data_IF_124006221694
#
_entry.id   IF_124006221694
#
_cell.length_a   1.000
_cell.length_b   1.000
_cell.length_c   1.000
_cell.angle_alpha   90.00
_cell.angle_beta   90.00
_cell.angle_gamma   90.00
#
_symmetry.space_group_name_H-M   'P 1'
#
loop_
_entity.id
_entity.type
_entity.pdbx_description
1 polymer ?
#
# COMPACT_ATOMS: atom_id res chain seq x y z
N UNK A 1 22.30 7.07 17.62
CA UNK A 1 23.38 8.43 17.26
C UNK A 1 23.15 8.18 15.45
N UNK A 2 22.93 7.39 14.88
CA UNK A 2 21.89 6.38 13.48
C UNK A 2 20.60 7.17 13.44
N UNK A 3 20.02 7.63 14.55
CA UNK A 3 18.68 7.40 14.38
C UNK A 3 17.97 8.75 13.33
N UNK A 4 18.34 9.94 13.79
CA UNK A 4 17.96 10.76 12.62
C UNK A 4 18.46 11.04 10.81
N UNK A 5 19.31 10.44 10.34
CA UNK A 5 19.57 10.19 9.11
C UNK A 5 18.56 9.24 8.21
N UNK A 6 18.69 8.44 9.38
CA UNK A 6 17.12 7.02 8.71
C UNK A 6 15.50 7.93 9.09
N UNK A 7 15.70 8.31 10.01
CA UNK A 7 13.92 8.81 10.15
C UNK A 7 13.66 10.29 8.96
N UNK A 8 14.62 10.53 8.64
CA UNK A 8 14.82 12.01 7.58
C UNK A 8 14.13 11.12 6.32
N UNK A 9 15.50 10.15 6.01
CA UNK A 9 14.97 9.06 4.91
C UNK A 9 13.69 8.55 4.66
N UNK A 10 13.19 8.31 5.63
CA UNK A 10 11.57 7.67 5.97
C UNK A 10 10.89 8.44 5.42
N UNK A 11 10.50 9.79 6.24
CA UNK A 11 9.81 10.93 6.19
C UNK A 11 10.14 11.34 4.63
N UNK A 12 10.67 11.31 4.12
CA UNK A 12 10.87 11.80 2.43
C UNK A 12 10.47 10.98 1.65
N UNK A 13 10.90 9.63 1.92
CA UNK A 13 9.98 8.27 1.36
C UNK A 13 8.84 8.46 1.45
N UNK A 14 8.52 8.57 2.30
CA UNK A 14 6.57 9.17 2.62
C UNK A 14 6.03 9.83 1.57
N UNK A 15 6.93 11.28 1.95
CA UNK A 15 6.56 12.26 1.60
C UNK A 15 6.33 12.53 0.00
N UNK A 16 7.37 11.99 -0.98
CA UNK A 16 7.21 11.41 -2.14
C UNK A 16 6.22 10.85 -2.52
N UNK A 17 5.85 9.69 -1.90
CA UNK A 17 5.00 8.51 -2.19
C UNK A 17 3.27 9.25 -2.41
N UNK A 18 3.25 10.14 -0.94
CA UNK A 18 2.04 10.96 -0.93
C UNK A 18 1.87 11.94 -1.98
N UNK A 19 2.62 12.60 -2.15
CA UNK A 19 2.88 13.51 -3.53
C UNK A 19 2.14 12.69 -4.67
N UNK A 20 2.62 11.86 -4.70
CA UNK A 20 2.22 11.46 -6.31
C UNK A 20 0.73 10.51 -6.03
N UNK A 21 0.28 10.45 -4.71
CA UNK A 21 -1.28 10.33 -5.17
C UNK A 21 -1.76 11.16 -5.22
N UNK A 22 -1.61 12.85 -4.10
CA UNK A 22 -1.97 14.22 -4.63
C UNK A 22 -2.01 14.85 -5.66
N UNK A 23 -1.28 14.46 -6.42
CA UNK A 23 -0.82 14.76 -8.43
C UNK A 23 -1.83 13.59 -9.04
N UNK A 24 -1.51 12.77 -8.79
CA UNK A 24 -2.57 11.62 -9.77
C UNK A 24 -4.18 11.82 -9.35
N UNK A 25 -4.37 11.95 -8.21
CA UNK A 25 -6.02 12.51 -7.91
C UNK A 25 -6.24 14.32 -8.27
N UNK A 26 -5.30 14.78 -8.59
CA UNK A 26 -5.30 16.20 -8.89
C UNK A 26 -5.67 16.24 -10.25
N UNK A 27 -4.82 15.47 -10.85
CA UNK A 27 -4.81 15.29 -12.45
C UNK A 27 -6.32 14.40 -12.83
N UNK A 28 -6.47 13.64 -11.98
CA UNK A 28 -7.82 12.83 -12.40
C UNK A 28 -9.39 13.83 -12.75
N UNK A 29 -9.09 14.38 -11.64
CA UNK A 29 -10.19 15.44 -11.09
C UNK A 29 -10.23 16.36 -12.36
N UNK A 30 -8.96 16.59 -12.80
CA UNK A 30 -9.07 17.85 -13.75
C UNK A 30 -9.15 16.76 -15.16
N UNK A 31 -9.41 15.77 -15.26
CA UNK A 31 -9.64 14.97 -16.31
C UNK A 31 -8.35 14.67 -17.22
N UNK A 32 -7.29 14.98 -16.86
CA UNK A 32 -5.21 15.03 -17.28
C UNK A 32 -5.21 13.52 -16.75
N UNK A 33 -4.37 12.74 -17.99
CA UNK A 33 -3.92 12.17 -17.02
C UNK A 33 -3.11 11.77 -16.03
N UNK A 34 -3.14 11.28 -15.15
CA UNK A 34 -2.24 10.92 -13.73
C UNK A 34 -1.02 9.75 -14.33
N UNK A 35 0.48 9.96 -13.90
CA UNK A 35 1.32 8.71 -14.14
C UNK A 35 1.87 9.14 -12.88
N UNK A 36 2.23 10.14 -12.10
CA UNK A 36 3.35 9.69 -11.27
C UNK A 36 3.14 8.63 -10.31
N UNK A 37 1.98 7.74 -9.97
CA UNK A 37 2.06 6.37 -9.28
C UNK A 37 2.82 5.73 -9.82
N UNK A 38 2.34 5.43 -11.31
CA UNK A 38 3.42 4.51 -12.04
C UNK A 38 4.38 4.92 -11.89
N UNK A 39 5.04 5.88 -12.56
CA UNK A 39 6.38 6.56 -12.32
C UNK A 39 7.26 6.04 -11.24
N UNK A 40 6.30 6.24 -10.21
CA UNK A 40 7.32 6.42 -9.00
C UNK A 40 6.99 4.27 -8.24
N UNK A 41 6.51 3.62 -9.00
CA UNK A 41 5.98 2.30 -8.37
C UNK A 41 6.83 1.41 -8.16
N UNK A 42 8.22 1.55 -8.45
CA UNK A 42 9.45 1.12 -9.15
C UNK A 42 10.25 1.07 -7.60
N UNK A 43 10.24 2.32 -7.38
CA UNK A 43 10.59 3.15 -6.14
C UNK A 43 9.91 2.79 -4.85
N UNK A 44 8.76 2.49 -4.77
CA UNK A 44 7.81 2.38 -3.77
C UNK A 44 7.71 1.23 -3.02
N UNK A 45 8.14 -0.56 -4.49
CA UNK A 45 8.12 -1.33 -4.33
C UNK A 45 9.78 -1.96 -3.66
N UNK A 46 10.56 -1.31 -4.01
CA UNK A 46 11.69 -1.53 -3.58
C UNK A 46 12.17 -0.88 -2.38
N UNK A 47 11.60 -0.21 -1.61
CA UNK A 47 11.71 0.71 0.05
C UNK A 47 10.55 -0.29 0.46
N UNK A 48 10.01 -0.54 0.14
CA UNK A 48 9.08 -1.98 1.26
C UNK A 48 9.65 -3.18 1.49
N UNK A 49 10.16 -3.47 -0.35
CA UNK A 49 11.12 -4.48 0.02
C UNK A 49 12.68 -4.52 0.76
N UNK A 50 13.10 -3.49 0.64
CA UNK A 50 14.26 -3.36 1.43
C UNK A 50 14.29 -3.89 3.23
N UNK A 51 15.13 -4.76 3.37
CA UNK A 51 15.32 -5.07 4.82
C UNK A 51 15.55 -4.05 5.46
N UNK A 52 16.53 -3.18 5.32
CA UNK A 52 17.18 -1.90 6.57
C UNK A 52 15.85 -0.28 6.50
N UNK A 53 15.20 -0.53 5.27
CA UNK A 53 13.95 0.18 5.68
C UNK A 53 12.66 -0.44 5.88
N UNK A 54 12.02 -1.77 5.92
CA UNK A 54 11.04 -2.22 6.31
C UNK A 54 10.66 -2.00 7.40
N UNK A 55 11.27 -2.35 8.33
CA UNK A 55 10.76 -2.16 9.72
C UNK A 55 10.10 -0.50 10.21
N UNK A 56 11.57 0.20 10.26
CA UNK A 56 10.94 1.64 10.24
C UNK A 56 9.67 2.38 9.41
N UNK A 57 9.88 1.57 7.77
CA UNK A 57 8.63 2.48 6.98
C UNK A 57 7.19 1.92 8.03
N UNK A 58 7.25 0.41 8.23
CA UNK A 58 5.69 0.08 8.30
C UNK A 58 5.42 1.00 10.05
N UNK A 59 6.66 0.72 11.28
CA UNK A 59 6.20 1.50 12.58
C UNK A 59 5.78 2.81 11.86
N UNK A 60 6.72 3.65 10.89
CA UNK A 60 6.11 4.79 9.84
C UNK A 60 4.83 5.19 9.41
N UNK A 61 3.81 3.87 9.73
CA UNK A 61 2.59 3.69 8.87
C UNK A 61 2.82 3.84 7.44
N UNK A 62 3.58 3.46 6.83
CA UNK A 62 3.91 3.20 4.77
C UNK A 62 2.05 2.51 4.58
N UNK A 63 1.76 1.66 5.33
CA UNK A 63 0.69 0.99 4.53
C UNK A 63 -0.48 2.09 5.03
N UNK A 64 -0.58 3.04 5.75
CA UNK A 64 -1.39 3.86 4.94
C UNK A 64 -1.18 4.67 3.45
N UNK A 65 0.23 4.95 3.26
CA UNK A 65 0.40 5.29 1.85
C UNK A 65 -0.03 4.52 0.75
N UNK A 66 0.52 2.81 0.86
CA UNK A 66 -0.30 1.58 0.84
C UNK A 66 -1.61 1.85 0.50
N UNK A 67 -2.84 1.82 1.17
CA UNK A 67 -4.00 2.07 1.13
C UNK A 67 -3.99 2.75 0.03
N UNK A 68 -3.49 4.54 0.36
CA UNK A 68 -4.02 5.41 -0.65
C UNK A 68 -3.63 4.99 -1.92
N UNK A 69 -2.68 5.08 -2.36
CA UNK A 69 -2.29 3.65 -3.68
C UNK A 69 -3.34 2.97 -4.20
N UNK A 70 -3.92 2.34 -3.33
CA UNK A 70 -4.89 1.14 -4.18
C UNK A 70 -6.36 1.53 -3.84
N UNK A 71 -6.45 2.85 -3.19
CA UNK A 71 -7.73 3.13 -3.19
C UNK A 71 -8.53 3.24 -4.44
N UNK A 72 -9.79 3.83 -4.89
CA UNK A 72 -10.38 4.07 -6.06
C UNK A 72 -10.00 5.48 -6.26
N UNK A 73 -9.63 6.11 -7.33
CA UNK A 73 -9.56 7.49 -7.86
C UNK A 73 -11.09 8.29 -7.57
N UNK A 74 -10.62 9.37 -7.68
CA UNK A 74 -11.85 10.61 -7.63
C UNK A 74 -13.24 10.13 -8.79
N UNK A 75 -12.82 9.68 -9.99
CA UNK A 75 -14.05 9.31 -10.84
C UNK A 75 -14.17 8.10 -10.60
N UNK A 76 -13.84 7.59 -9.79
CA UNK A 76 -14.25 5.57 -8.63
C UNK A 76 -13.67 4.82 -9.78
N UNK A 77 -12.49 5.38 -10.89
CA UNK A 77 -11.74 3.94 -11.67
C UNK A 77 -10.56 3.22 -10.74
N UNK A 78 -10.33 2.32 -11.02
CA UNK A 78 -9.65 1.53 -9.78
C UNK A 78 -7.87 2.46 -10.16
N UNK A 79 -7.04 2.67 -9.54
CA UNK A 79 -5.70 2.51 -9.95
C UNK A 79 -5.22 1.09 -11.08
N UNK A 80 -4.15 1.88 -11.65
CA UNK A 80 -3.65 1.17 -12.90
C UNK A 80 -3.26 -0.29 -12.61
N UNK A 81 -3.66 -1.48 -13.32
CA UNK A 81 -3.52 -2.72 -13.00
C UNK A 81 -2.41 -3.08 -12.59
N UNK A 82 -1.01 -2.38 -12.70
CA UNK A 82 0.23 -2.86 -12.31
C UNK A 82 0.30 -2.51 -11.10
N UNK A 83 -0.19 -1.11 -10.17
CA UNK A 83 0.26 -0.86 -9.47
C UNK A 83 -0.45 -1.85 -8.18
N UNK A 84 -1.98 -2.47 -9.09
CA UNK A 84 -2.49 -3.15 -8.24
C UNK A 84 -2.01 -4.34 -7.58
N UNK A 85 -1.69 -5.35 -8.72
CA UNK A 85 -0.62 -6.44 -8.90
C UNK A 85 0.58 -6.12 -8.04
N UNK A 86 1.21 -5.39 -8.39
CA UNK A 86 2.57 -5.30 -7.53
C UNK A 86 2.57 -5.04 -6.19
N UNK A 87 1.49 -3.81 -5.44
CA UNK A 87 1.46 -3.65 -4.11
C UNK A 87 0.89 -4.57 -3.67
N UNK A 88 -0.33 -5.20 -4.07
CA UNK A 88 -0.53 -6.55 -3.23
C UNK A 88 0.11 -7.82 -3.43
N UNK A 89 0.93 -7.76 -4.14
CA UNK A 89 2.40 -8.98 -4.38
C UNK A 89 2.81 -8.66 -3.11
N UNK A 90 3.45 -7.24 -3.08
CA UNK A 90 4.46 -7.04 -2.16
C UNK A 90 4.01 -6.89 -0.67
N UNK A 91 2.51 -6.54 0.04
CA UNK A 91 2.17 -6.30 0.79
C UNK A 91 2.33 -7.92 1.39
N UNK A 92 1.45 -8.84 0.60
CA UNK A 92 1.80 -10.04 1.04
C UNK A 92 2.70 -10.56 1.89
N UNK A 93 4.10 -10.08 1.41
CA UNK A 93 5.38 -10.58 1.94
C UNK A 93 5.61 -9.61 3.17
N UNK A 94 4.81 -8.89 3.19
CA UNK A 94 5.47 -8.14 4.37
C UNK A 94 4.93 -8.38 5.93
N UNK A 95 6.06 -8.33 6.81
CA UNK A 95 5.99 -8.98 7.83
C UNK A 95 4.80 -7.74 8.80
N UNK A 96 3.73 -7.36 8.97
CA UNK A 96 2.62 -6.84 9.66
C UNK A 96 1.89 -7.39 10.51
N UNK A 97 1.76 -6.59 11.35
CA UNK A 97 1.04 -6.81 13.43
C UNK A 97 -0.48 -6.75 13.50
N UNK A 98 -1.06 -6.64 14.29
CA UNK A 98 -2.31 -6.08 14.78
C UNK A 98 -2.71 -5.09 14.38
N UNK A 99 -1.45 -4.35 14.99
CA UNK A 99 -1.36 -2.42 15.70
C UNK A 99 -1.09 -2.28 14.00
N UNK A 100 -0.66 -2.37 13.40
CA UNK A 100 -0.01 -2.06 12.59
C UNK A 100 -1.13 -2.29 10.93
N UNK A 101 -2.39 -2.76 10.90
CA UNK A 101 -3.16 -3.22 10.33
C UNK A 101 -4.20 -2.30 11.19
N UNK A 102 -4.37 -1.95 11.95
CA UNK A 102 -5.89 -1.12 12.59
C UNK A 102 -5.01 0.45 12.21
N UNK A 103 -3.90 0.95 12.87
CA UNK A 103 -3.56 1.88 12.55
C UNK A 103 -3.87 2.57 11.35
N UNK A 104 -3.46 1.74 10.07
CA UNK A 104 -3.30 2.19 8.70
C UNK A 104 -4.58 2.05 8.13
N UNK A 105 -5.76 1.28 8.40
CA UNK A 105 -6.75 0.95 7.95
C UNK A 105 -6.77 0.33 6.62
N UNK A 106 -5.32 -0.87 6.03
CA UNK A 106 -4.99 -1.13 5.30
C UNK A 106 -5.99 -2.66 4.98
N UNK A 107 -6.41 -3.46 5.92
CA UNK A 107 -7.47 -4.54 5.93
C UNK A 107 -8.53 -4.61 4.83
N UNK A 108 -9.40 -3.06 5.46
CA UNK A 108 -10.53 -2.54 4.45
C UNK A 108 -10.20 -2.66 3.10
N UNK A 109 -9.12 -2.34 2.20
CA UNK A 109 -8.69 -1.74 0.96
C UNK A 109 -8.57 -3.27 -0.03
N UNK A 110 -7.65 -4.27 0.95
CA UNK A 110 -7.51 -5.21 0.69
C UNK A 110 -8.55 -6.34 0.41
N UNK A 111 -9.69 -6.05 1.64
CA UNK A 111 -11.11 -6.72 1.68
C UNK A 111 -11.77 -6.58 0.37
N UNK A 112 -11.75 -4.93 0.06
CA UNK A 112 -11.80 -4.33 -1.34
C UNK A 112 -12.20 -5.38 -2.56
N UNK A 113 -10.36 -5.30 -2.36
CA UNK A 113 -9.96 -5.84 -3.69
C UNK A 113 -10.54 -8.06 -4.06
N UNK A 114 -10.72 -8.69 -2.50
CA UNK A 114 -11.07 -10.03 -2.41
C UNK A 114 -12.31 -10.32 -2.87
N UNK A 115 -12.89 -9.44 -2.55
CA UNK A 115 -14.68 -9.22 -3.70
C UNK A 115 -14.87 -8.87 -4.52
N UNK A 116 -14.23 -7.74 -5.34
CA UNK A 116 -14.73 -6.78 -6.45
C UNK A 116 -14.98 -7.93 -7.24
N UNK A 117 -15.84 -7.96 -8.11
CA UNK A 117 -15.80 -8.52 -9.12
C UNK A 117 -15.70 -8.43 -10.19
N UNK A 118 -15.37 -6.90 -10.66
CA UNK A 118 -14.54 -6.47 -11.73
C UNK A 118 -13.06 -6.92 -11.41
N UNK A 119 -12.66 -6.91 -10.63
CA UNK A 119 -10.99 -7.33 -10.23
C UNK A 119 -10.43 -8.25 -11.06
N UNK A 120 -9.17 -8.58 -11.75
CA UNK A 120 -8.45 -9.09 -12.25
C UNK A 120 -8.19 -10.45 -11.14
N UNK A 121 -8.40 -11.55 -11.89
CA UNK A 121 -8.70 -13.06 -10.97
C UNK A 121 -7.32 -12.94 -10.05
N UNK A 122 -6.24 -12.40 -10.36
CA UNK A 122 -4.72 -13.00 -9.76
C UNK A 122 -4.76 -11.95 -8.84
N UNK A 123 -4.63 -10.83 -8.99
CA UNK A 123 -5.43 -9.46 -7.77
C UNK A 123 -6.27 -9.80 -6.51
N UNK A 124 -7.65 -10.97 -7.14
CA UNK A 124 -8.31 -11.19 -6.69
C UNK A 124 -8.17 -11.90 -5.35
N UNK A 125 -7.75 -13.11 -5.98
CA UNK A 125 -6.99 -14.50 -5.15
C UNK A 125 -5.76 -14.14 -4.13
N UNK A 126 -4.44 -12.84 -4.44
CA UNK A 126 -3.42 -12.17 -3.35
C UNK A 126 -4.16 -11.95 -2.37
N UNK A 127 -5.79 -10.68 -2.99
CA UNK A 127 -6.28 -10.43 -2.01
C UNK A 127 -6.75 -11.08 -1.16
N UNK A 128 -7.56 -12.03 -1.15
CA UNK A 128 -7.96 -13.53 -0.35
C UNK A 128 -6.74 -13.61 0.51
N UNK A 129 -6.03 -14.29 -0.01
CA UNK A 129 -4.81 -15.13 0.58
C UNK A 129 -4.33 -14.26 1.65
N UNK A 130 -4.10 -12.80 1.66
CA UNK A 130 -3.74 -11.83 2.49
C UNK A 130 -4.94 -11.90 3.44
N UNK A 131 -6.23 -11.79 3.47
CA UNK A 131 -6.96 -11.69 4.11
C UNK A 131 -6.83 -12.89 5.18
N UNK A 132 -6.91 -14.02 4.29
CA UNK A 132 -7.06 -15.15 5.11
C UNK A 132 -5.79 -15.07 6.24
N UNK A 133 -4.37 -14.83 6.16
CA UNK A 133 -3.57 -15.00 6.37
C UNK A 133 -3.50 -13.48 7.98
N UNK A 134 -4.05 -12.74 7.52
CA UNK A 134 -3.93 -11.91 8.53
C UNK A 134 -5.38 -12.29 9.66
N UNK A 135 -6.40 -12.47 9.38
CA UNK A 135 -7.24 -13.44 10.02
C UNK A 135 -6.53 -14.21 10.93
N UNK A 136 -6.23 -15.37 10.21
CA UNK A 136 -5.42 -16.24 11.11
C UNK A 136 -4.16 -15.59 12.09
N UNK A 137 -3.46 -14.41 11.48
CA UNK A 137 -2.36 -14.23 12.88
C UNK A 137 -3.23 -13.18 13.90
N UNK A 138 -4.18 -12.47 13.66
CA UNK A 138 -5.55 -11.88 15.18
C UNK A 138 -5.56 -13.08 15.73
N UNK A 139 -6.59 -14.03 14.82
CA UNK A 139 -6.95 -15.09 15.95
C UNK A 139 -6.12 -15.33 17.04
N UNK A 140 -4.84 -15.71 16.30
CA UNK A 140 -3.29 -16.32 17.16
C UNK A 140 -3.02 -15.61 18.56
N UNK A 141 -2.60 -14.22 18.31
CA UNK A 141 -2.29 -12.92 19.01
C UNK A 141 -3.66 -12.98 20.62
N UNK A 142 -4.69 -12.84 20.32
CA UNK A 142 -5.84 -13.18 21.46
C UNK A 142 -5.25 -14.46 22.06
N UNK A 143 -4.85 -15.24 21.73
CA UNK A 143 -4.70 -16.73 22.72
C UNK A 143 -3.48 -16.60 23.67
#
# INVERSE_FOLDING_TARGET
MNDTNTDTNIDNIKNILMECVEEDNRNNRAKKPGTKKLEHLDFFIQSLLSKKLQESLIEENILGVVKMWLEPLPDRSLPNIAIRKRLIETVKVLNVDRSHLLESGIGKVIHFYSINPKEDIEVKKQALEIIQKWTRKIFKEEQ
#
